data_IF_098012177419
#
_entry.id   IF_098012177419
#
_cell.length_a   1.000
_cell.length_b   1.000
_cell.length_c   1.000
_cell.angle_alpha   90.00
_cell.angle_beta   90.00
_cell.angle_gamma   90.00
#
_symmetry.space_group_name_H-M   'P 1'
#
loop_
_entity.id
_entity.type
_entity.pdbx_description
1 polymer ?
#
# COMPACT_ATOMS: atom_id res chain seq x y z
N UNK A 1 17.83 11.60 -7.19
CA UNK A 1 16.58 12.06 -6.18
C UNK A 1 17.05 11.42 -5.06
N UNK A 2 16.56 12.35 -3.54
CA UNK A 2 16.54 12.35 -2.67
C UNK A 2 14.99 12.32 -2.02
N UNK A 3 14.56 11.38 -1.43
CA UNK A 3 13.20 11.34 -0.99
C UNK A 3 13.61 10.74 0.80
N UNK A 4 12.24 11.61 1.09
CA UNK A 4 12.22 11.33 3.19
C UNK A 4 10.70 10.99 3.30
N UNK A 5 10.08 10.57 2.42
CA UNK A 5 9.03 9.74 2.47
C UNK A 5 8.25 8.96 1.49
N UNK A 6 7.82 8.34 1.65
CA UNK A 6 6.83 7.01 0.10
C UNK A 6 5.26 7.30 0.75
N UNK A 7 4.19 8.29 -0.16
CA UNK A 7 3.64 8.23 -0.39
C UNK A 7 2.18 7.61 -1.34
N UNK A 8 1.77 6.23 -0.60
CA UNK A 8 1.25 5.52 -1.55
C UNK A 8 -0.54 5.95 -1.52
N UNK A 9 -1.03 6.58 -2.85
CA UNK A 9 -2.47 6.37 -2.61
C UNK A 9 -3.26 5.47 -4.04
N UNK A 10 -4.35 4.98 -3.04
CA UNK A 10 -5.15 4.22 -4.29
C UNK A 10 -5.28 3.12 -3.94
N UNK A 11 -5.94 1.80 -4.47
CA UNK A 11 -6.04 0.73 -3.83
C UNK A 11 -4.65 -0.26 -3.48
N UNK A 12 -4.99 -1.71 -3.91
CA UNK A 12 -4.38 -2.74 -2.88
C UNK A 12 -2.95 -2.89 -3.84
N UNK A 13 -2.97 -2.94 -5.13
CA UNK A 13 -1.47 -3.03 -5.76
C UNK A 13 -0.85 -1.65 -5.40
N UNK A 14 -1.43 -0.60 -5.70
CA UNK A 14 -0.92 0.95 -5.60
C UNK A 14 -0.12 0.99 -3.88
N UNK A 15 -0.72 0.41 -2.54
CA UNK A 15 -0.32 0.53 -1.74
C UNK A 15 0.68 -0.61 -1.23
N UNK A 16 0.62 -1.70 -1.65
CA UNK A 16 1.97 -2.61 -1.70
C UNK A 16 2.74 -2.55 -2.33
N UNK A 17 2.94 -1.80 -3.56
CA UNK A 17 4.46 -1.33 -4.43
C UNK A 17 4.52 -0.52 -3.59
N UNK A 18 4.17 0.63 -3.06
CA UNK A 18 4.65 1.84 -1.84
C UNK A 18 5.13 1.34 -0.83
N UNK A 19 4.71 -0.10 -0.17
CA UNK A 19 5.14 -0.57 1.01
C UNK A 19 6.84 -1.20 0.47
N UNK A 20 6.47 -1.81 -0.54
CA UNK A 20 7.60 -2.50 -1.17
C UNK A 20 8.75 -1.40 -2.08
N UNK A 21 8.43 -0.35 -2.30
CA UNK A 21 9.36 0.79 -2.30
C UNK A 21 10.03 0.95 -1.07
N UNK A 22 8.94 1.26 -0.23
CA UNK A 22 9.98 1.73 1.13
C UNK A 22 10.78 1.02 2.03
N UNK A 23 10.24 -0.07 1.78
CA UNK A 23 11.33 -1.49 2.38
C UNK A 23 12.42 -1.27 1.68
N UNK A 24 12.61 -1.28 0.21
CA UNK A 24 13.62 -1.00 -0.35
C UNK A 24 14.81 -0.29 -0.45
N UNK A 25 14.23 1.10 0.08
CA UNK A 25 14.58 2.20 0.08
C UNK A 25 14.97 2.91 1.76
N UNK A 26 14.53 2.08 2.73
CA UNK A 26 14.64 1.92 3.63
C UNK A 26 13.81 3.47 4.45
N UNK A 27 12.56 4.13 3.52
CA UNK A 27 12.38 5.25 4.24
C UNK A 27 10.94 5.01 5.13
N UNK A 28 9.98 6.00 5.52
CA UNK A 28 8.48 6.04 5.96
C UNK A 28 7.70 5.63 5.04
N UNK A 29 6.84 5.22 5.43
CA UNK A 29 5.87 4.99 4.43
C UNK A 29 4.44 5.24 4.97
N UNK A 30 3.61 6.50 4.30
CA UNK A 30 2.49 6.52 4.23
C UNK A 30 1.53 5.87 3.36
N UNK A 31 0.32 5.26 3.75
CA UNK A 31 -0.53 4.80 2.85
C UNK A 31 -1.97 5.36 2.84
N UNK A 32 -2.42 5.78 1.64
CA UNK A 32 -3.58 6.59 1.99
C UNK A 32 -5.05 5.63 0.72
N UNK A 33 -5.41 4.88 1.22
CA UNK A 33 -6.70 4.15 0.51
C UNK A 33 -7.45 4.67 0.02
N UNK A 34 -7.88 4.46 -0.83
CA UNK A 34 -9.24 5.03 -2.17
C UNK A 34 -10.62 4.49 -1.53
N UNK A 35 -10.19 3.17 -1.27
CA UNK A 35 -11.92 2.13 -0.91
C UNK A 35 -11.21 1.59 -0.21
N UNK A 36 -11.97 0.71 0.63
CA UNK A 36 -11.74 0.13 1.52
C UNK A 36 -12.67 -1.61 1.86
N UNK A 37 -11.74 -2.11 0.73
CA UNK A 37 -12.04 -3.44 0.09
C UNK A 37 -11.54 -4.46 0.95
N UNK A 38 -10.01 -4.27 1.10
CA UNK A 38 -9.29 -5.22 2.06
C UNK A 38 -8.54 -4.66 3.19
N UNK A 39 -8.37 -5.58 4.16
CA UNK A 39 -7.53 -5.29 5.69
C UNK A 39 -5.97 -5.21 5.21
N UNK A 40 -5.66 -5.00 3.99
CA UNK A 40 -3.97 -4.89 4.01
C UNK A 40 -3.53 -3.99 4.04
N UNK A 41 -4.22 -2.59 3.76
CA UNK A 41 -3.51 -1.21 4.42
C UNK A 41 -2.57 -1.31 5.79
N UNK A 42 -2.82 -2.16 6.84
CA UNK A 42 -2.46 -1.65 8.11
C UNK A 42 -1.07 -2.85 7.94
N UNK A 43 -1.17 -3.81 7.04
CA UNK A 43 -0.41 -5.18 7.52
C UNK A 43 1.08 -4.45 7.06
N UNK A 44 2.42 -5.41 8.06
CA UNK A 44 3.87 -5.28 7.20
C UNK A 44 3.94 -6.31 6.36
N UNK A 45 3.13 -6.22 5.30
CA UNK A 45 3.44 -7.23 3.95
C UNK A 45 2.94 -6.73 3.11
N UNK A 46 3.29 -6.96 1.71
CA UNK A 46 2.90 -6.73 0.19
C UNK A 46 2.80 -7.91 -0.80
N UNK A 47 1.46 -8.13 -1.47
CA UNK A 47 1.34 -9.40 -2.48
C UNK A 47 2.16 -8.67 -3.99
N UNK A 48 3.34 -9.99 -3.98
CA UNK A 48 4.27 -9.34 -5.66
C UNK A 48 3.46 -10.37 -6.62
N UNK A 49 3.19 -9.69 -7.52
CA UNK A 49 2.64 -10.40 -8.66
C UNK A 49 3.90 -10.92 -9.85
N UNK A 50 3.48 -11.88 -11.12
CA UNK A 50 4.20 -11.54 -12.19
C UNK A 50 3.66 -10.33 -13.02
N UNK A 51 4.42 -10.53 -14.41
CA UNK A 51 3.57 -9.74 -15.15
C UNK A 51 2.87 -9.76 -15.75
N UNK A 52 1.87 -11.26 -15.55
CA UNK A 52 0.28 -11.65 -15.91
C UNK A 52 -0.01 -11.24 -15.10
N UNK A 53 -0.03 -10.82 -14.30
CA UNK A 53 -0.92 -10.94 -12.89
C UNK A 53 -1.33 -12.16 -11.94
N UNK A 54 -0.78 -12.80 -11.94
CA UNK A 54 -0.59 -14.09 -10.97
C UNK A 54 0.07 -13.57 -9.50
N UNK A 55 -0.40 -14.47 -8.81
CA UNK A 55 0.69 -14.64 -7.28
C UNK A 55 1.86 -14.76 -7.77
N UNK A 56 3.14 -14.00 -6.92
CA UNK A 56 4.58 -14.88 -6.95
C UNK A 56 4.18 -15.00 -5.35
N UNK A 57 4.28 -14.35 -4.81
CA UNK A 57 5.20 -14.29 -3.47
C UNK A 57 4.61 -12.93 -2.38
N UNK A 58 4.74 -13.20 -0.96
CA UNK A 58 4.40 -12.23 -0.09
C UNK A 58 6.10 -11.89 0.34
N UNK A 59 5.66 -10.58 -0.15
CA UNK A 59 6.82 -9.61 0.56
C UNK A 59 6.56 -9.30 2.25
N UNK A 60 7.46 -9.95 2.86
CA UNK A 60 7.18 -9.88 4.34
C UNK A 60 8.07 -8.67 4.94
N UNK A 61 7.50 -7.60 5.40
CA UNK A 61 8.01 -6.54 5.72
C UNK A 61 8.09 -6.00 7.70
N UNK A 62 9.35 -5.80 8.04
CA UNK A 62 10.01 -5.74 9.45
C UNK A 62 8.83 -5.13 10.27
N UNK A 63 8.25 -3.94 9.95
CA UNK A 63 7.19 -3.24 10.41
C UNK A 63 5.86 -2.47 9.28
N UNK A 64 4.87 -2.50 9.57
CA UNK A 64 3.40 -2.09 9.65
C UNK A 64 4.19 -0.57 8.90
N UNK A 65 2.71 0.11 7.90
CA UNK A 65 2.95 1.56 7.58
C UNK A 65 3.35 2.67 8.98
N UNK A 66 3.67 3.68 8.35
CA UNK A 66 3.92 4.63 9.41
C UNK A 66 3.00 5.18 9.46
N UNK A 67 1.99 5.54 8.83
CA UNK A 67 0.76 6.16 8.69
C UNK A 67 -0.14 5.36 7.83
N UNK A 68 -1.48 5.33 7.98
CA UNK A 68 -2.64 5.02 7.59
C UNK A 68 -3.78 6.33 7.54
N UNK A 69 -4.08 6.77 6.32
CA UNK A 69 -5.20 7.83 6.54
C UNK A 69 -6.14 7.64 5.31
N UNK A 70 -7.31 7.28 6.10
CA UNK A 70 -8.93 6.84 5.59
C UNK A 70 -9.34 8.32 5.56
N UNK A 71 -9.23 8.39 3.83
CA UNK A 71 -10.68 10.06 3.72
C UNK A 71 -11.77 9.17 3.40
N UNK A 72 -12.70 9.39 4.63
CA UNK A 72 -14.65 8.72 4.15
C UNK A 72 -14.72 9.15 3.21
N UNK A 73 -14.93 10.73 2.69
CA UNK A 73 -15.58 10.99 2.06
C UNK A 73 -14.91 10.76 0.07
N UNK A 74 -13.77 10.71 0.18
CA UNK A 74 -13.38 9.33 -0.94
C UNK A 74 -13.73 8.29 -1.03
N UNK A 75 -13.79 7.48 -0.06
CA UNK A 75 -14.26 5.88 0.13
C UNK A 75 -15.66 5.97 0.51
N UNK A 76 -16.36 6.62 0.55
CA UNK A 76 -17.66 6.78 0.05
C UNK A 76 -18.28 7.16 -1.49
N UNK A 77 -17.51 7.82 -2.03
CA UNK A 77 -18.06 8.08 -3.43
C UNK A 77 -17.37 7.08 -4.50
N UNK A 78 -16.72 5.85 -3.76
CA UNK A 78 -16.25 4.86 -4.81
C UNK A 78 -17.25 3.62 -5.11
N UNK A 79 -16.60 2.96 -6.06
CA UNK A 79 -17.72 1.75 -6.51
C UNK A 79 -18.11 1.46 -5.33
N UNK A 80 -19.64 0.77 -5.03
CA UNK A 80 -20.02 0.28 -3.52
C UNK A 80 -19.93 -1.18 -3.95
N UNK A 81 -19.26 -1.58 -4.77
CA UNK A 81 -18.39 -3.39 -4.76
C UNK A 81 -16.77 -3.20 -4.71
#
# INVERSE_FOLDING_TARGET
QKHDVIVGIGGGKTLDTAKAVAFYTKIPVVVVPTIASTDAPTSALAVIYTPEGEFAEYLMIPKNPDMVIMDTSVIAKAPVR
#
